data_IF_229638698415
#
_entry.id   IF_229638698415
#
_cell.length_a   1.000
_cell.length_b   1.000
_cell.length_c   1.000
_cell.angle_alpha   90.00
_cell.angle_beta   90.00
_cell.angle_gamma   90.00
#
_symmetry.space_group_name_H-M   'P 1'
#
loop_
_entity.id
_entity.type
_entity.pdbx_description
1 polymer ?
#
# COMPACT_ATOMS: atom_id res chain seq x y z
N UNK A 1 21.75 -14.35 5.65
CA UNK A 1 23.23 -12.99 6.13
C UNK A 1 23.41 -12.45 4.66
N UNK A 2 22.66 -11.63 3.86
CA UNK A 2 22.75 -11.11 2.66
C UNK A 2 24.02 -9.73 3.14
N UNK A 3 24.77 -9.33 2.39
CA UNK A 3 25.56 -8.14 2.64
C UNK A 3 24.61 -6.97 2.33
N UNK A 4 25.25 -6.22 3.07
CA UNK A 4 23.94 -4.59 3.18
C UNK A 4 23.98 -4.19 1.76
N UNK A 5 25.41 -3.79 0.85
CA UNK A 5 25.60 -4.07 -0.51
C UNK A 5 24.59 -4.59 -1.49
N UNK A 6 24.61 -6.08 -1.20
CA UNK A 6 23.42 -6.98 -2.35
C UNK A 6 22.17 -6.90 -2.22
N UNK A 7 22.10 -6.71 -1.02
CA UNK A 7 20.37 -5.91 -0.39
C UNK A 7 20.08 -5.10 -0.91
N UNK A 8 21.02 -3.86 -1.44
CA UNK A 8 20.50 -2.62 -1.60
C UNK A 8 20.46 -2.94 -3.06
N UNK A 9 21.78 -3.28 -3.90
CA UNK A 9 21.33 -4.23 -5.05
C UNK A 9 20.11 -4.63 -5.30
N UNK A 10 19.23 -5.49 -5.06
CA UNK A 10 18.57 -6.55 -5.60
C UNK A 10 17.29 -5.29 -5.04
N UNK A 11 16.87 -4.46 -3.69
CA UNK A 11 16.21 -3.67 -3.57
C UNK A 11 15.79 -2.70 -4.96
N UNK A 12 16.92 -1.99 -5.19
CA UNK A 12 17.24 -1.09 -6.27
C UNK A 12 16.86 -1.82 -7.85
N UNK A 13 17.12 -3.06 -8.26
CA UNK A 13 16.75 -3.98 -9.28
C UNK A 13 15.24 -3.99 -9.57
N UNK A 14 14.83 -4.61 -8.25
CA UNK A 14 12.98 -4.50 -8.02
C UNK A 14 12.07 -3.08 -8.32
N UNK A 15 12.66 -2.52 -7.47
CA UNK A 15 12.10 -0.71 -7.99
C UNK A 15 12.43 -0.58 -9.60
N UNK A 16 13.27 -0.85 -9.73
CA UNK A 16 13.70 -0.68 -11.17
C UNK A 16 12.73 -1.05 -11.94
N UNK A 17 12.83 -2.34 -12.00
CA UNK A 17 11.68 -3.23 -12.60
C UNK A 17 10.23 -2.97 -12.71
N UNK A 18 9.49 -2.24 -11.47
CA UNK A 18 8.52 -1.74 -11.13
C UNK A 18 8.27 -0.78 -12.32
N UNK A 19 9.06 0.84 -12.13
CA UNK A 19 9.10 1.65 -12.81
C UNK A 19 9.33 1.07 -14.62
N UNK A 20 10.26 0.46 -15.03
CA UNK A 20 10.27 0.08 -16.46
C UNK A 20 9.16 -0.71 -16.61
N UNK A 21 8.55 -1.44 -16.09
CA UNK A 21 7.16 -2.12 -16.33
C UNK A 21 5.98 -1.50 -16.43
N UNK A 22 5.70 -0.36 -15.77
CA UNK A 22 4.76 0.20 -15.81
C UNK A 22 4.02 0.02 -13.89
N UNK A 23 4.52 -0.34 -13.03
CA UNK A 23 4.03 -0.63 -12.17
C UNK A 23 3.58 -1.69 -11.79
N UNK A 24 4.10 -2.94 -12.21
CA UNK A 24 2.84 -4.61 -12.25
C UNK A 24 2.29 -5.10 -10.69
N UNK A 25 3.08 -4.81 -9.50
CA UNK A 25 2.49 -4.51 -8.43
C UNK A 25 1.66 -3.53 -7.47
N UNK A 26 2.24 -2.85 -8.13
CA UNK A 26 1.61 -1.67 -7.48
C UNK A 26 0.15 -0.88 -8.14
N UNK A 27 -0.12 -0.90 -9.41
CA UNK A 27 -1.56 -0.76 -10.51
C UNK A 27 -2.52 -1.13 -10.26
N UNK A 28 -2.74 -2.45 -9.55
CA UNK A 28 -3.71 -3.03 -8.94
C UNK A 28 -4.19 -2.55 -7.84
N UNK A 29 -3.17 -2.03 -6.78
CA UNK A 29 -3.80 -1.31 -5.78
C UNK A 29 -4.55 -0.29 -5.73
N UNK A 30 -5.61 -0.45 -5.07
CA UNK A 30 -6.76 0.72 -5.68
C UNK A 30 -6.29 1.95 -4.20
N UNK A 31 -5.06 2.72 -4.27
CA UNK A 31 -4.67 3.37 -3.30
C UNK A 31 -4.61 4.67 -3.99
N UNK A 32 -5.03 5.62 -3.30
CA UNK A 32 -4.79 7.26 -3.51
C UNK A 32 -3.63 7.53 -3.27
N UNK A 33 -2.22 7.07 -2.51
CA UNK A 33 -0.62 7.10 -2.49
C UNK A 33 -0.41 6.56 -3.41
N UNK A 34 -0.85 5.02 -4.04
CA UNK A 34 -0.15 4.71 -5.34
C UNK A 34 -0.52 5.22 -6.81
N UNK A 35 -1.86 5.80 -6.45
CA UNK A 35 -1.77 6.83 -7.45
C UNK A 35 -1.34 8.03 -8.16
N UNK A 36 -0.85 8.73 -6.89
CA UNK A 36 -0.17 9.72 -6.55
C UNK A 36 1.31 9.79 -7.20
N UNK A 37 1.73 8.46 -6.55
CA UNK A 37 3.27 8.25 -6.81
C UNK A 37 3.05 7.50 -8.36
N UNK A 38 2.52 6.75 -9.03
CA UNK A 38 1.99 6.88 -10.64
C UNK A 38 2.60 8.25 -11.22
N UNK A 39 1.45 8.87 -11.25
CA UNK A 39 1.42 10.05 -12.15
C UNK A 39 2.60 11.27 -11.76
N UNK A 40 3.41 11.50 -10.30
CA UNK A 40 4.10 12.65 -9.88
C UNK A 40 5.49 11.11 -11.22
N UNK A 41 5.34 10.02 -10.73
CA UNK A 41 6.50 9.14 -11.78
C UNK A 41 6.65 9.47 -13.15
N UNK A 42 5.39 9.82 -13.99
CA UNK A 42 5.29 9.57 -15.09
C UNK A 42 5.78 11.26 -15.43
N UNK A 43 5.76 12.67 -14.90
CA UNK A 43 6.05 13.54 -14.96
C UNK A 43 7.60 14.06 -14.84
N UNK A 44 8.02 13.11 -14.80
CA UNK A 44 9.78 13.57 -14.05
C UNK A 44 10.40 12.81 -15.31
N UNK A 45 11.28 13.95 -15.31
CA UNK A 45 12.59 13.96 -16.25
C UNK A 45 13.41 12.08 -16.18
N UNK A 46 13.69 11.60 -16.91
CA UNK A 46 14.64 10.19 -16.63
C UNK A 46 15.52 10.73 -15.29
N UNK A 47 16.32 11.70 -15.13
CA UNK A 47 17.44 11.88 -14.43
C UNK A 47 16.51 12.08 -12.88
N UNK A 48 15.26 12.77 -12.95
CA UNK A 48 14.71 12.65 -11.79
C UNK A 48 13.93 11.68 -11.36
N UNK A 49 13.29 10.67 -12.65
CA UNK A 49 13.01 8.92 -11.93
C UNK A 49 13.84 8.55 -11.61
N UNK A 50 15.10 8.34 -11.87
CA UNK A 50 16.61 7.75 -11.62
C UNK A 50 16.78 7.93 -9.91
N UNK A 51 16.89 9.18 -10.08
CA UNK A 51 16.97 9.81 -8.19
C UNK A 51 15.99 9.06 -7.65
N UNK A 52 14.32 8.90 -7.82
CA UNK A 52 13.50 8.70 -7.11
C UNK A 52 13.31 7.48 -7.23
N UNK A 53 13.85 6.52 -8.01
CA UNK A 53 14.05 5.04 -7.81
C UNK A 53 15.20 5.09 -6.69
N UNK A 54 16.40 5.59 -6.94
CA UNK A 54 17.39 5.23 -6.09
C UNK A 54 16.80 5.33 -4.49
N UNK A 55 16.10 6.49 -4.36
CA UNK A 55 15.95 7.37 -2.83
C UNK A 55 14.61 6.22 -2.53
N UNK A 56 13.77 5.71 -3.41
CA UNK A 56 12.82 4.82 -2.62
C UNK A 56 13.68 3.64 -1.91
N UNK A 57 14.45 3.37 -3.19
CA UNK A 57 15.32 1.90 -3.00
C UNK A 57 16.19 2.04 -0.98
N UNK A 58 16.94 2.90 -1.40
CA UNK A 58 17.51 3.56 -0.38
C UNK A 58 16.41 3.54 1.33
N UNK A 59 15.26 3.58 1.00
CA UNK A 59 13.74 3.85 2.23
C UNK A 59 13.27 2.77 2.13
N UNK A 60 13.08 1.34 1.27
CA UNK A 60 12.95 0.50 1.57
C UNK A 60 13.98 -1.19 2.09
N UNK A 61 15.29 -0.30 1.88
CA UNK A 61 16.52 -1.40 2.39
C UNK A 61 16.86 -0.89 4.38
N UNK A 62 15.98 0.43 4.54
CA UNK A 62 15.74 0.96 6.12
C UNK A 62 14.91 0.20 6.82
N UNK A 63 14.01 0.38 5.69
CA UNK A 63 12.68 -0.37 6.24
C UNK A 63 13.01 -2.05 6.43
N UNK A 64 13.23 -2.37 5.44
CA UNK A 64 13.75 -3.76 5.32
C UNK A 64 14.91 -4.30 7.16
N UNK A 65 15.42 -3.21 7.33
CA UNK A 65 17.03 -3.38 8.15
C UNK A 65 16.07 -3.09 9.69
N UNK A 66 14.35 -3.00 9.70
CA UNK A 66 13.68 -2.47 10.66
C UNK A 66 13.86 -1.00 11.56
N UNK A 67 14.09 -0.32 10.68
CA UNK A 67 14.31 0.99 11.07
C UNK A 67 12.96 1.79 10.79
N UNK A 68 12.31 2.80 11.70
CA UNK A 68 11.04 2.97 11.70
C UNK A 68 10.53 4.22 10.59
N UNK A 69 9.09 3.50 10.25
CA UNK A 69 8.58 3.86 8.68
C UNK A 69 9.02 5.54 8.84
N UNK A 70 9.31 6.60 8.22
CA UNK A 70 9.56 7.71 8.19
C UNK A 70 10.79 8.75 8.18
N UNK A 71 12.04 7.76 7.86
CA UNK A 71 13.35 7.66 7.87
C UNK A 71 13.53 7.28 6.24
N UNK A 72 13.45 8.03 5.14
CA UNK A 72 13.47 8.25 3.83
C UNK A 72 14.36 9.09 4.07
N UNK A 73 15.52 9.26 3.75
CA UNK A 73 16.35 10.75 3.74
C UNK A 73 15.20 11.75 3.04
N UNK A 74 15.40 12.93 3.86
CA UNK A 74 14.35 13.84 3.99
C UNK A 74 15.02 15.19 3.16
N UNK A 75 15.09 14.82 1.54
CA UNK A 75 16.00 15.60 0.56
C UNK A 75 15.51 15.31 -0.90
N UNK A 76 15.69 15.74 -2.34
CA UNK A 76 16.04 15.25 -3.51
C UNK A 76 14.75 15.02 -4.11
N UNK A 77 14.29 14.18 -4.59
CA UNK A 77 12.90 13.91 -5.42
C UNK A 77 11.48 13.74 -4.39
N UNK A 78 11.85 12.20 -3.98
CA UNK A 78 11.35 12.21 -2.85
C UNK A 78 10.47 13.07 -1.67
N UNK A 79 11.53 13.84 -1.60
CA UNK A 79 10.90 15.07 -1.01
C UNK A 79 9.74 15.69 -1.41
N UNK A 80 10.11 15.98 -2.97
CA UNK A 80 8.89 17.01 -3.55
C UNK A 80 7.42 16.41 -3.66
N UNK A 81 8.10 14.94 -3.94
CA UNK A 81 6.95 13.71 -3.80
C UNK A 81 6.36 13.47 -2.78
N UNK A 82 6.70 13.97 -1.58
CA UNK A 82 6.25 13.66 -0.32
C UNK A 82 5.34 15.25 0.18
N UNK A 83 6.01 16.10 -0.70
CA UNK A 83 5.24 17.29 -0.11
C UNK A 83 3.98 17.57 -0.79
N UNK A 84 3.97 16.91 -2.69
CA UNK A 84 2.98 17.08 -3.52
C UNK A 84 2.16 16.39 -2.98
N UNK A 85 2.31 15.17 -1.99
CA UNK A 85 1.12 14.35 -1.33
C UNK A 85 0.75 14.66 -0.09
N UNK A 86 1.32 14.88 0.72
CA UNK A 86 1.26 15.35 1.80
C UNK A 86 0.75 16.82 2.42
N UNK A 87 1.15 17.57 1.65
CA UNK A 87 0.94 19.34 1.96
C UNK A 87 0.19 20.20 1.24
N UNK A 88 -0.76 19.20 0.35
CA UNK A 88 -2.06 20.10 -0.37
C UNK A 88 -3.00 20.02 0.47
N UNK A 89 -3.96 20.82 0.34
CA UNK A 89 -5.68 20.32 1.12
C UNK A 89 -5.74 19.35 -0.01
N UNK A 90 -5.33 17.91 0.82
CA UNK A 90 -6.26 16.97 -0.01
C UNK A 90 -7.40 16.28 1.16
N UNK A 91 -8.38 16.32 0.28
CA UNK A 91 -9.56 15.32 0.96
C UNK A 91 -9.46 13.98 1.48
N UNK A 92 -8.11 13.54 0.99
CA UNK A 92 -7.40 12.40 1.47
C UNK A 92 -6.52 12.18 2.58
N UNK A 93 -6.34 13.34 2.98
CA UNK A 93 -5.70 13.40 4.27
C UNK A 93 -6.71 13.58 5.76
N UNK A 94 -7.28 12.51 6.04
CA UNK A 94 -7.78 12.45 7.74
C UNK A 94 -8.87 12.91 7.93
N UNK A 95 -9.70 12.02 6.98
CA UNK A 95 -11.03 12.48 6.95
C UNK A 95 -12.00 11.53 7.89
N UNK A 96 -13.83 11.49 8.08
CA UNK A 96 -14.27 10.59 8.01
C UNK A 96 -14.37 9.16 7.49
N UNK A 97 -15.01 8.12 7.55
CA UNK A 97 -14.81 7.01 7.20
C UNK A 97 -15.51 7.22 5.53
N UNK A 98 -14.94 6.57 4.57
CA UNK A 98 -14.85 7.11 3.40
C UNK A 98 -15.10 8.39 2.78
N UNK A 99 -14.32 9.36 3.14
CA UNK A 99 -13.79 10.44 2.53
C UNK A 99 -13.74 10.74 1.43
N UNK A 100 -12.80 10.33 0.82
CA UNK A 100 -12.15 10.20 -0.71
C UNK A 100 -12.99 9.83 -1.70
N UNK A 101 -13.48 8.57 -1.32
CA UNK A 101 -14.75 7.69 -2.25
C UNK A 101 -15.85 8.94 -2.21
N UNK A 102 -16.47 9.43 -0.67
CA UNK A 102 -17.79 10.08 -0.89
C UNK A 102 -17.50 11.36 -1.67
N UNK A 103 -16.12 11.90 -1.00
CA UNK A 103 -15.73 13.26 -1.55
C UNK A 103 -16.19 13.32 -3.29
N UNK A 104 -15.23 12.62 -3.88
CA UNK A 104 -15.35 12.06 -5.11
C UNK A 104 -16.68 11.59 -5.96
N UNK A 105 -17.91 11.21 -5.09
CA UNK A 105 -19.04 10.99 -5.46
C UNK A 105 -20.30 12.17 -5.47
N UNK A 106 -19.12 12.80 -4.69
CA UNK A 106 -20.77 14.11 -4.13
C UNK A 106 -20.24 15.38 -4.77
N UNK A 107 -18.74 15.77 -4.75
CA UNK A 107 -18.08 17.07 -5.38
C UNK A 107 -18.25 17.21 -7.06
N UNK A 108 -18.38 18.39 -7.51
CA UNK A 108 -18.66 17.93 -9.27
C UNK A 108 -16.68 18.35 -9.36
N UNK A 109 -16.44 17.74 -10.34
CA UNK A 109 -14.74 17.41 -10.75
C UNK A 109 -14.78 19.22 -10.86
N UNK A 110 -15.83 20.08 -11.19
CA UNK A 110 -15.51 21.28 -11.40
C UNK A 110 -15.07 22.49 -10.16
N UNK A 111 -15.61 21.93 -8.85
CA UNK A 111 -15.50 22.20 -7.79
C UNK A 111 -14.76 21.67 -6.83
N UNK A 112 -13.43 20.57 -6.99
CA UNK A 112 -12.54 20.52 -6.52
C UNK A 112 -11.35 21.35 -6.55
N UNK A 113 -10.95 21.78 -5.51
CA UNK A 113 -9.60 22.98 -5.25
C UNK A 113 -8.06 22.19 -5.95
N UNK A 114 -7.89 23.83 -6.87
CA UNK A 114 -6.95 23.28 -7.62
C UNK A 114 -5.77 22.18 -7.64
N UNK A 115 -5.47 21.85 -6.44
CA UNK A 115 -4.53 20.93 -6.34
C UNK A 115 -5.30 19.49 -6.61
N UNK A 116 -6.84 18.76 -6.63
CA UNK A 116 -7.25 17.32 -7.00
C UNK A 116 -7.46 17.28 -8.41
N UNK A 117 -6.39 16.57 -8.87
CA UNK A 117 -7.02 16.05 -10.09
C UNK A 117 -7.77 14.65 -10.41
N UNK A 118 -8.58 14.61 -11.55
CA UNK A 118 -9.38 13.72 -11.53
C UNK A 118 -9.21 12.48 -11.05
N UNK A 119 -9.51 11.48 -10.14
CA UNK A 119 -9.34 10.06 -10.63
C UNK A 119 -8.93 9.79 -11.77
N UNK A 120 -7.69 9.07 -11.85
CA UNK A 120 -7.97 8.76 -13.66
C UNK A 120 -9.02 7.75 -14.22
N UNK A 121 -9.81 7.93 -15.57
CA UNK A 121 -10.90 7.44 -16.27
C UNK A 121 -10.46 5.82 -15.99
N UNK A 122 -9.51 5.40 -16.33
CA UNK A 122 -9.47 3.53 -16.21
C UNK A 122 -9.41 3.23 -14.78
N UNK A 123 -9.11 4.47 -13.76
CA UNK A 123 -9.67 3.86 -11.98
C UNK A 123 -11.04 3.81 -11.75
N UNK A 124 -11.76 4.75 -11.90
CA UNK A 124 -13.17 5.27 -11.53
C UNK A 124 -13.58 5.66 -12.98
N UNK A 125 -14.36 5.38 -13.89
CA UNK A 125 -14.65 5.59 -14.99
C UNK A 125 -16.21 6.57 -14.99
N UNK A 126 -17.11 6.63 -14.03
CA UNK A 126 -17.89 7.17 -13.33
C UNK A 126 -18.43 7.57 -11.88
N UNK A 127 -17.31 8.13 -11.37
CA UNK A 127 -17.06 8.65 -10.25
C UNK A 127 -18.25 9.00 -9.27
N UNK A 128 -20.29 9.45 -10.24
CA UNK A 128 -21.01 9.83 -9.71
C UNK A 128 -21.61 8.19 -9.48
N UNK A 129 -21.90 7.18 -10.14
CA UNK A 129 -22.03 6.02 -9.30
C UNK A 129 -21.29 4.86 -8.87
N UNK A 130 -20.34 5.40 -8.27
CA UNK A 130 -19.24 4.68 -7.35
C UNK A 130 -20.30 4.41 -6.33
N UNK A 131 -20.03 3.25 -5.89
CA UNK A 131 -20.64 2.67 -4.54
C UNK A 131 -19.18 1.70 -3.99
N UNK A 132 -18.62 2.01 -2.34
CA UNK A 132 -17.58 1.79 -1.77
C UNK A 132 -18.16 0.51 -1.37
N UNK A 133 -17.40 -0.36 -1.19
CA UNK A 133 -17.31 -1.74 -0.78
C UNK A 133 -17.28 -1.67 0.53
N UNK A 134 -18.35 -2.14 0.81
CA UNK A 134 -18.28 -2.35 2.81
C UNK A 134 -17.22 -3.10 3.07
N UNK A 135 -17.10 -2.98 4.64
CA UNK A 135 -16.13 -3.78 5.45
C UNK A 135 -16.79 -5.32 5.40
N UNK A 136 -18.25 -5.17 5.57
CA UNK A 136 -18.44 -6.58 5.36
C UNK A 136 -18.09 -7.22 4.57
N UNK A 137 -18.44 -6.69 3.22
CA UNK A 137 -17.62 -7.01 1.52
C UNK A 137 -16.27 -7.61 1.18
N UNK A 138 -15.60 -6.46 1.96
CA UNK A 138 -13.97 -6.78 1.97
C UNK A 138 -13.82 -7.85 3.01
N UNK A 139 -14.29 -7.89 4.28
CA UNK A 139 -13.67 -8.80 5.05
C UNK A 139 -14.14 -10.12 4.77
N UNK A 140 -15.44 -10.68 4.01
CA UNK A 140 -15.77 -11.49 3.32
C UNK A 140 -14.83 -11.94 1.97
N UNK A 141 -14.70 -11.06 0.92
CA UNK A 141 -13.61 -11.43 0.09
C UNK A 141 -12.39 -11.80 0.37
N UNK A 142 -11.63 -10.55 1.21
CA UNK A 142 -10.16 -11.26 1.91
C UNK A 142 -10.10 -12.67 2.39
N UNK A 143 -11.06 -12.80 3.10
CA UNK A 143 -11.12 -13.89 3.63
C UNK A 143 -11.18 -15.46 3.28
N UNK A 144 -11.70 -15.27 1.54
CA UNK A 144 -12.46 -15.95 0.87
C UNK A 144 -10.88 -16.16 0.15
N UNK A 145 -9.95 -15.28 -0.33
CA UNK A 145 -8.67 -15.44 -1.14
C UNK A 145 -7.91 -15.73 -0.17
N UNK A 146 -7.49 -15.49 0.60
CA UNK A 146 -6.55 -16.04 1.41
C UNK A 146 -6.91 -17.36 2.20
N UNK A 147 -7.67 -18.05 2.46
CA UNK A 147 -8.06 -19.20 2.54
C UNK A 147 -7.63 -19.91 1.84
N UNK A 148 -8.08 -20.07 0.41
CA UNK A 148 -8.12 -20.40 -1.03
C UNK A 148 -6.60 -20.73 -0.85
N UNK A 149 -5.69 -19.69 -0.60
CA UNK A 149 -4.59 -19.94 -0.70
C UNK A 149 -3.46 -20.26 0.43
N UNK A 150 -4.52 -20.92 1.10
CA UNK A 150 -4.37 -21.91 2.26
C UNK A 150 -4.03 -20.85 3.97
N UNK A 151 -4.09 -19.85 3.75
CA UNK A 151 -4.14 -19.12 5.53
C UNK A 151 -4.88 -19.24 6.25
N UNK A 152 -4.83 -19.74 7.67
CA UNK A 152 -5.37 -19.93 8.59
C UNK A 152 -5.80 -18.53 9.03
N UNK A 153 -7.44 -18.45 9.52
CA UNK A 153 -7.64 -17.21 9.38
C UNK A 153 -7.81 -17.48 11.32
N UNK A 154 -7.36 -16.30 11.79
CA UNK A 154 -7.19 -16.10 13.49
C UNK A 154 -7.46 -14.45 13.47
N UNK A 155 -8.77 -14.90 14.97
CA UNK A 155 -9.05 -13.17 15.49
C UNK A 155 -8.29 -12.18 15.55
N UNK A 156 -8.19 -11.19 14.75
CA UNK A 156 -7.45 -10.08 14.85
C UNK A 156 -7.61 -9.02 16.34
N UNK A 157 -6.41 -7.91 16.63
CA UNK A 157 -6.85 -7.22 17.54
C UNK A 157 -7.27 -6.37 16.83
N UNK A 158 -8.55 -5.43 17.73
CA UNK A 158 -9.11 -4.06 17.93
C UNK A 158 -10.46 -4.64 16.36
N UNK A 159 -10.69 -5.94 16.28
CA UNK A 159 -12.20 -6.08 15.53
C UNK A 159 -11.28 -6.80 13.83
N UNK A 160 -10.20 -6.52 13.62
CA UNK A 160 -9.45 -6.70 12.49
C UNK A 160 -10.08 -8.10 12.05
N UNK A 161 -9.08 -8.84 11.40
CA UNK A 161 -8.65 -10.47 10.98
C UNK A 161 -7.43 -10.62 10.68
N UNK A 162 -6.64 -11.44 11.89
CA UNK A 162 -5.54 -12.03 11.18
C UNK A 162 -5.28 -13.39 10.26
N UNK A 163 -4.31 -13.51 9.29
CA UNK A 163 -4.31 -14.62 8.88
C UNK A 163 -2.63 -14.84 9.03
N UNK A 164 -2.42 -16.07 9.32
CA UNK A 164 -1.00 -16.92 9.34
C UNK A 164 -1.26 -18.04 7.79
N UNK A 165 0.00 -17.57 7.05
CA UNK A 165 -0.15 -18.29 6.11
C UNK A 165 1.17 -19.33 6.51
N UNK A 166 0.99 -20.71 5.61
CA UNK A 166 1.50 -21.72 6.10
C UNK A 166 3.35 -21.77 5.90
N UNK A 167 4.25 -20.84 5.58
CA UNK A 167 5.20 -20.42 5.88
C UNK A 167 5.83 -19.58 6.96
N UNK A 168 4.43 -19.40 8.21
CA UNK A 168 4.66 -18.39 9.34
C UNK A 168 4.66 -17.26 9.07
N UNK A 169 4.46 -16.48 7.85
CA UNK A 169 4.12 -14.77 7.77
C UNK A 169 2.61 -14.80 8.26
N UNK A 170 2.52 -13.59 9.05
CA UNK A 170 1.30 -13.27 10.11
C UNK A 170 0.69 -12.07 8.89
N UNK A 171 -0.08 -12.02 8.76
CA UNK A 171 -1.33 -10.30 8.08
C UNK A 171 -2.03 -10.42 8.71
N UNK A 172 -2.18 -8.70 9.26
CA UNK A 172 -3.07 -8.13 10.13
C UNK A 172 -3.90 -7.34 9.05
N UNK A 173 -5.05 -7.41 9.22
CA UNK A 173 -5.82 -6.61 8.45
C UNK A 173 -7.67 -5.99 9.27
N UNK A 174 -6.95 -4.35 8.78
CA UNK A 174 -7.79 -3.53 9.23
C UNK A 174 -8.80 -3.38 8.52
N UNK A 175 -10.65 -3.35 8.97
CA UNK A 175 -11.59 -2.82 7.93
C UNK A 175 -12.45 -1.96 8.32
N UNK A 176 -11.89 -0.89 9.32
CA UNK A 176 -12.38 0.23 10.18
C UNK A 176 -11.38 1.28 10.25
N UNK A 177 -10.59 1.29 9.61
CA UNK A 177 -9.82 2.36 9.39
C UNK A 177 -11.11 3.99 9.33
N UNK A 178 -10.59 5.12 9.81
CA UNK A 178 -11.28 6.32 9.92
C UNK A 178 -11.38 7.31 8.24
N UNK A 179 -10.32 6.54 7.64
CA UNK A 179 -10.37 7.15 6.16
C UNK A 179 -9.53 6.09 5.03
N UNK A 180 -9.28 4.92 5.50
CA UNK A 180 -9.07 3.70 4.35
C UNK A 180 -9.90 2.55 4.63
N UNK A 181 -10.61 2.32 3.54
CA UNK A 181 -11.49 0.98 4.04
C UNK A 181 -10.56 -0.70 4.16
N UNK A 182 -9.43 -0.80 3.67
CA UNK A 182 -8.81 -1.65 3.98
C UNK A 182 -7.41 -1.36 4.71
N UNK A 183 -6.84 -1.85 5.50
CA UNK A 183 -4.98 -1.35 5.89
C UNK A 183 -4.82 -2.72 6.25
N UNK A 184 -3.72 -3.22 6.01
CA UNK A 184 -2.98 -4.47 6.24
C UNK A 184 -1.22 -4.30 6.24
N UNK A 185 -1.19 -5.31 7.28
CA UNK A 185 0.34 -5.41 8.37
C UNK A 185 0.92 -6.64 7.24
N UNK A 186 2.06 -7.20 7.14
CA UNK A 186 3.08 -8.29 7.04
C UNK A 186 3.76 -8.49 7.91
N UNK A 187 3.99 -9.76 8.77
CA UNK A 187 4.88 -10.03 9.44
C UNK A 187 5.49 -11.18 9.12
N UNK A 188 7.27 -11.47 8.95
CA UNK A 188 7.35 -12.90 8.78
C UNK A 188 7.89 -13.27 10.06
N UNK A 189 8.29 -14.47 10.45
CA UNK A 189 8.67 -15.27 11.08
C UNK A 189 7.41 -15.30 12.60
N UNK A 190 6.66 -14.27 12.69
CA UNK A 190 5.57 -14.13 13.67
C UNK A 190 4.60 -15.07 13.69
N UNK A 191 4.54 -15.96 14.32
CA UNK A 191 3.59 -17.38 14.06
C UNK A 191 3.25 -17.13 15.53
N UNK A 192 4.40 -17.06 15.90
CA UNK A 192 4.16 -16.75 17.70
C UNK A 192 3.55 -15.82 18.31
N UNK A 193 3.16 -14.72 17.48
CA UNK A 193 2.32 -13.63 17.95
C UNK A 193 0.90 -13.70 17.32
N UNK A 194 0.57 -14.74 16.68
CA UNK A 194 -0.87 -14.94 16.58
C UNK A 194 -1.75 -14.20 16.94
N UNK A 195 -1.76 -14.89 18.31
CA UNK A 195 -2.68 -14.13 19.82
C UNK A 195 -2.04 -13.05 20.15
N UNK A 196 -0.99 -12.16 20.44
CA UNK A 196 -0.41 -11.51 20.83
C UNK A 196 -0.45 -9.74 19.85
N UNK A 197 -0.67 -8.87 20.70
CA UNK A 197 -0.61 -7.51 19.85
C UNK A 197 0.95 -7.55 18.99
N UNK A 198 0.69 -7.05 17.73
CA UNK A 198 1.69 -6.80 16.76
C UNK A 198 2.66 -5.62 17.62
N UNK A 199 2.08 -4.80 18.45
CA UNK A 199 2.95 -3.81 19.39
C UNK A 199 4.10 -4.27 19.97
N UNK A 200 5.27 -4.16 19.23
CA UNK A 200 6.57 -4.67 19.76
C UNK A 200 7.05 -5.62 18.50
N UNK A 201 6.53 -5.90 17.42
CA UNK A 201 7.01 -7.21 16.38
C UNK A 201 7.40 -5.93 15.10
N UNK A 202 8.31 -6.38 14.25
CA UNK A 202 9.02 -5.97 12.99
C UNK A 202 7.05 -5.81 12.24
N UNK A 203 6.44 -4.78 12.56
CA UNK A 203 5.13 -4.88 11.39
C UNK A 203 5.59 -4.50 10.04
N UNK A 204 6.36 -5.20 9.23
CA UNK A 204 5.79 -4.22 7.51
C UNK A 204 4.46 -3.82 7.31
N UNK A 205 3.75 -2.73 7.41
CA UNK A 205 3.06 -2.85 6.43
C UNK A 205 3.60 -2.66 4.75
N UNK A 206 2.46 -3.68 4.36
CA UNK A 206 2.50 -3.99 2.94
C UNK A 206 2.96 -3.52 1.49
N UNK A 207 3.05 -3.49 0.26
CA UNK A 207 4.26 -3.35 -0.64
C UNK A 207 4.61 -1.57 -0.80
N UNK A 208 3.41 -0.46 -0.69
CA UNK A 208 3.55 0.74 -0.23
C UNK A 208 4.69 1.18 0.44
N UNK A 209 4.83 0.04 1.94
CA UNK A 209 5.83 0.23 2.77
C UNK A 209 7.23 0.53 2.12
N UNK A 210 7.75 -0.54 1.31
CA UNK A 210 8.43 -0.85 0.24
C UNK A 210 8.80 -0.53 -0.49
N UNK A 211 8.14 0.87 -0.61
CA UNK A 211 7.90 1.63 -1.81
C UNK A 211 8.03 3.22 -1.22
N UNK A 212 7.74 3.26 -0.07
CA UNK A 212 8.20 4.40 0.78
C UNK A 212 7.11 5.40 0.65
N UNK A 213 5.98 4.96 0.91
CA UNK A 213 4.83 5.10 1.10
C UNK A 213 3.82 5.07 2.71
N UNK A 214 3.28 6.06 3.16
CA UNK A 214 2.87 5.83 4.41
C UNK A 214 1.49 4.99 4.19
N UNK A 215 1.89 3.58 4.09
CA UNK A 215 0.45 2.47 4.41
C UNK A 215 0.35 1.76 3.59
N UNK A 216 -0.34 1.06 3.68
CA UNK A 216 -0.93 -0.34 2.87
C UNK A 216 -2.57 -0.37 2.78
N UNK A 217 -2.69 0.89 2.82
CA UNK A 217 -4.06 1.46 2.81
C UNK A 217 -4.89 1.00 1.49
N UNK A 218 -5.97 0.82 1.15
CA UNK A 218 -7.02 0.72 0.13
C UNK A 218 -7.99 1.72 0.11
N UNK A 219 -8.40 2.61 -0.18
CA UNK A 219 -9.38 3.53 0.13
C UNK A 219 -9.93 4.18 -1.56
N UNK A 220 -9.90 2.67 -2.87
CA UNK A 220 -10.63 3.16 -3.79
C UNK A 220 -11.21 1.77 -4.13
N UNK A 221 -11.49 0.97 -2.91
CA UNK A 221 -12.45 0.32 -3.21
C UNK A 221 -13.53 -0.12 -3.57
N UNK A 222 -14.54 -0.31 -4.49
CA UNK A 222 -15.69 -0.28 -4.79
C UNK A 222 -16.80 -1.58 -5.21
N UNK A 223 -17.90 -1.59 -4.94
CA UNK A 223 -18.09 -2.94 -5.04
C UNK A 223 -18.04 -3.10 -6.80
N UNK A 224 -17.55 -2.43 -7.87
CA UNK A 224 -17.40 -3.13 -9.41
C UNK A 224 -16.06 -3.60 -9.14
N UNK A 225 -15.01 -3.59 -8.43
CA UNK A 225 -13.38 -3.70 -8.60
C UNK A 225 -13.04 -4.27 -7.27
N UNK A 226 -13.74 -4.66 -5.82
CA UNK A 226 -13.29 -5.24 -4.95
C UNK A 226 -13.23 -6.83 -5.28
N UNK A 227 -13.28 -7.46 -6.23
CA UNK A 227 -13.26 -9.10 -7.04
C UNK A 227 -11.71 -8.94 -7.06
N UNK A 228 -11.40 -7.96 -8.33
CA UNK A 228 -10.22 -8.02 -9.19
C UNK A 228 -9.21 -7.17 -8.35
N UNK A 229 -9.27 -6.28 -7.59
CA UNK A 229 -8.35 -6.05 -6.48
C UNK A 229 -8.06 -6.98 -4.81
N UNK A 230 -8.98 -7.38 -4.77
CA UNK A 230 -8.53 -8.20 -3.53
C UNK A 230 -8.29 -10.13 -4.31
N UNK A 231 -8.33 -10.49 -5.54
CA UNK A 231 -7.35 -11.41 -6.00
C UNK A 231 -6.37 -11.23 -6.02
N UNK A 232 -5.79 -10.35 -6.06
CA UNK A 232 -4.03 -9.64 -6.35
C UNK A 232 -3.23 -9.60 -4.94
N UNK A 233 -4.07 -9.68 -4.30
CA UNK A 233 -3.63 -9.81 -2.36
C UNK A 233 -3.04 -10.85 -2.66
N UNK A 234 -2.99 -12.20 -2.46
CA UNK A 234 -1.58 -13.24 -2.41
C UNK A 234 -0.22 -12.88 -3.64
N UNK A 235 -0.26 -12.21 -4.48
CA UNK A 235 0.34 -11.62 -5.00
C UNK A 235 1.14 -10.66 -4.60
N UNK A 236 0.57 -10.14 -4.05
CA UNK A 236 1.16 -8.53 -2.92
C UNK A 236 2.05 -9.68 -1.92
N UNK A 237 1.32 -10.03 -1.08
CA UNK A 237 1.81 -11.01 0.25
C UNK A 237 2.97 -11.76 -0.79
N UNK A 238 3.28 -12.73 -1.52
CA UNK A 238 4.29 -12.99 -2.05
C UNK A 238 5.07 -12.60 -2.11
N UNK A 239 4.95 -11.08 -3.08
CA UNK A 239 5.98 -10.41 -3.49
C UNK A 239 6.88 -9.61 -1.64
N UNK A 240 5.51 -9.29 -0.65
CA UNK A 240 6.39 -8.83 0.25
C UNK A 240 7.52 -9.65 1.33
N UNK A 241 6.70 -11.09 1.03
CA UNK A 241 7.45 -12.39 1.48
C UNK A 241 8.73 -12.15 0.99
N UNK A 242 8.77 -12.44 0.10
CA UNK A 242 10.01 -12.52 -1.20
C UNK A 242 11.14 -11.45 -0.90
N UNK A 243 10.72 -10.22 -0.54
CA UNK A 243 11.24 -9.03 -0.06
C UNK A 243 11.74 -8.84 1.05
N UNK A 244 11.19 -9.52 2.30
CA UNK A 244 11.53 -9.42 3.48
C UNK A 244 12.58 -10.97 3.74
N UNK A 245 13.00 -11.71 2.98
CA UNK A 245 13.48 -12.82 2.46
C UNK A 245 14.86 -12.60 2.45
N UNK A 246 14.88 -11.18 1.65
CA UNK A 246 16.40 -10.50 1.27
C UNK A 246 16.96 -10.53 2.29
N UNK A 247 16.25 -10.58 3.78
CA UNK A 247 16.83 -10.28 4.84
C UNK A 247 16.93 -11.20 5.93
N UNK A 248 16.96 -12.18 5.42
CA UNK A 248 16.92 -13.34 6.40
C UNK A 248 18.50 -14.06 6.05
#
# INVERSE_FOLDING_TARGET
>A
MTTSDALHDEVRARIKAEFEHGFPLMMPVPSTPVIQLIDFASALSAAESAALQSEIAAGTVRVLQGEAFGVIGRGGVYDRFYHAVKSGPSPFNGGPRYSAVRFLASTPLSAMPGSAKPPRPDLLPDVKAVVPATSRMLKSRVTTVLKAAGYEAHKGFGGGIRFLSPSGTLLDFDFGARVDQLRFGVAIRAARFVNAPLAGGPLFHAPGSFFGFYGSNWDYVTEENVDRSVAHLPKLVAAAEDMLGLVA
#
